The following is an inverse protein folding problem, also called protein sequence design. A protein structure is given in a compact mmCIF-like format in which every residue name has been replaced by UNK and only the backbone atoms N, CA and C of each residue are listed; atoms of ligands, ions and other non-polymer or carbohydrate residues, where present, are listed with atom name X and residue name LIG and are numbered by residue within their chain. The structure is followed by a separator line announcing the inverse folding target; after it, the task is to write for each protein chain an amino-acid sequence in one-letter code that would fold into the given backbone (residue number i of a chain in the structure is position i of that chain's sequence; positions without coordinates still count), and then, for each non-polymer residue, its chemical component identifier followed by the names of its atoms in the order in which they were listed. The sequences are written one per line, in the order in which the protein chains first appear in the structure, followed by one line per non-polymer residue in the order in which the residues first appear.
data_IF_506394658881
#
_entry.id   IF_506394658881
#
_cell.length_a   1.000
_cell.length_b   1.000
_cell.length_c   1.000
_cell.angle_alpha   90.00
_cell.angle_beta   90.00
_cell.angle_gamma   90.00
#
_symmetry.space_group_name_H-M   'P 1'
#
loop_
_entity.id
_entity.type
_entity.pdbx_description
1 polymer ?
#
# COMPACT_ATOMS: atom_id res chain seq x y z
N UNK A 1 -17.48 -14.96 28.67
CA UNK A 1 -15.97 -15.15 27.68
C UNK A 1 -15.49 -13.82 28.41
N UNK A 2 -14.15 -14.00 28.88
CA UNK A 2 -13.50 -12.83 29.16
C UNK A 2 -12.69 -12.08 28.10
N UNK A 3 -12.13 -11.12 28.04
CA UNK A 3 -11.18 -10.86 27.01
C UNK A 3 -9.61 -11.20 27.76
N UNK A 4 -8.52 -11.19 26.24
CA UNK A 4 -6.98 -11.49 27.20
C UNK A 4 -7.17 -10.15 28.32
N UNK A 5 -6.99 -8.97 28.42
CA UNK A 5 -6.60 -8.59 29.82
C UNK A 5 -7.48 -8.34 31.00
N UNK A 6 -9.06 -8.83 31.12
CA UNK A 6 -9.74 -8.67 32.04
C UNK A 6 -9.36 -9.96 32.51
N UNK A 7 -9.10 -11.00 31.72
CA UNK A 7 -8.74 -12.40 32.33
C UNK A 7 -7.55 -12.45 33.08
N UNK A 8 -5.98 -11.80 33.16
CA UNK A 8 -5.18 -11.96 33.42
C UNK A 8 -5.35 -10.40 34.83
N UNK A 9 -6.07 -9.70 33.89
CA UNK A 9 -6.22 -8.66 36.16
C UNK A 9 -7.33 -9.50 37.03
N UNK A 10 -8.53 -10.02 37.06
CA UNK A 10 -8.97 -10.72 37.60
C UNK A 10 -8.41 -11.95 38.22
N UNK A 11 -7.76 -12.64 37.60
CA UNK A 11 -7.45 -14.31 37.86
C UNK A 11 -5.76 -13.51 36.85
N UNK A 12 -4.71 -13.33 38.14
CA UNK A 12 -3.26 -13.46 37.55
C UNK A 12 -2.78 -14.43 37.88
N UNK A 13 -2.91 -15.34 38.71
CA UNK A 13 -2.14 -16.75 38.99
C UNK A 13 -3.06 -17.59 38.53
N UNK A 14 -4.57 -17.58 38.57
CA UNK A 14 -5.39 -18.88 38.79
C UNK A 14 -6.05 -18.83 37.18
N UNK A 15 -6.65 -19.91 36.90
CA UNK A 15 -7.36 -20.09 35.36
C UNK A 15 -8.65 -19.61 36.01
N UNK A 16 -8.89 -18.88 35.00
CA UNK A 16 -10.06 -18.12 35.29
C UNK A 16 -11.49 -19.60 35.10
N UNK A 17 -11.25 -20.15 33.96
CA UNK A 17 -12.24 -20.86 33.71
C UNK A 17 -12.90 -21.63 34.45
N UNK A 18 -14.18 -21.51 34.31
CA UNK A 18 -15.50 -22.19 35.21
C UNK A 18 -15.56 -21.54 37.02
N UNK A 19 -14.75 -20.41 36.97
CA UNK A 19 -14.75 -19.34 38.13
C UNK A 19 -16.02 -18.45 37.90
N UNK A 20 -16.52 -18.41 39.26
CA UNK A 20 -17.52 -17.10 38.97
C UNK A 20 -17.03 -15.35 39.18
N UNK A 21 -17.67 -14.50 38.31
CA UNK A 21 -17.46 -13.47 38.08
C UNK A 21 -19.01 -12.60 38.47
N UNK A 22 -18.53 -11.41 39.27
CA UNK A 22 -19.45 -10.41 39.71
C UNK A 22 -19.88 -9.45 38.29
N UNK A 23 -20.74 -8.97 37.23
CA UNK A 23 -20.85 -7.67 36.64
C UNK A 23 -22.13 -7.20 37.27
N UNK A 24 -22.56 -6.06 37.86
CA UNK A 24 -22.98 -5.60 38.29
C UNK A 24 -24.03 -6.08 39.65
N UNK A 25 -25.16 -6.57 39.60
CA UNK A 25 -25.53 -7.41 40.36
C UNK A 25 -25.80 -9.07 40.04
N UNK A 26 -25.10 -9.26 39.28
CA UNK A 26 -25.42 -10.84 38.70
C UNK A 26 -23.97 -11.47 38.76
N UNK A 27 -24.31 -12.92 39.08
CA UNK A 27 -23.31 -13.94 38.58
C UNK A 27 -23.21 -14.16 37.62
N UNK A 28 -21.80 -14.65 36.60
CA UNK A 28 -21.48 -15.30 35.72
C UNK A 28 -20.55 -16.27 35.83
N UNK A 29 -20.95 -17.55 35.52
CA UNK A 29 -19.51 -18.50 35.22
C UNK A 29 -18.31 -18.45 33.68
N UNK A 30 -17.55 -17.87 34.40
CA UNK A 30 -16.47 -18.09 32.52
C UNK A 30 -15.78 -19.31 32.42
N UNK A 31 -16.79 -19.50 30.62
CA UNK A 31 -16.76 -19.98 29.79
C UNK A 31 -15.62 -20.06 29.14
N UNK A 32 -14.89 -19.20 28.97
CA UNK A 32 -13.84 -19.11 27.87
C UNK A 32 -13.05 -17.98 28.37
N UNK A 33 -11.84 -18.12 27.59
CA UNK A 33 -10.97 -16.35 27.51
C UNK A 33 -10.59 -16.50 26.03
N UNK A 34 -11.01 -15.26 25.61
CA UNK A 34 -10.60 -14.62 24.30
C UNK A 34 -9.19 -14.39 24.24
N UNK A 35 -8.23 -14.76 23.15
CA UNK A 35 -6.91 -14.48 23.03
C UNK A 35 -6.74 -12.91 22.62
N UNK A 36 -5.17 -12.58 23.35
CA UNK A 36 -5.15 -11.21 22.71
C UNK A 36 -5.20 -10.72 21.50
N UNK A 37 -5.77 -9.37 21.13
CA UNK A 37 -6.30 -9.32 19.65
C UNK A 37 -5.29 -8.14 19.82
N UNK A 38 -4.81 -7.56 19.20
CA UNK A 38 -3.82 -6.10 19.00
C UNK A 38 -5.61 -5.10 18.58
N UNK A 39 -5.19 -4.03 19.30
CA UNK A 39 -6.12 -3.23 19.28
C UNK A 39 -6.39 -2.82 17.44
N UNK A 40 -7.56 -3.21 16.72
CA UNK A 40 -7.62 -2.88 15.33
C UNK A 40 -7.97 -1.15 15.26
N UNK A 41 -6.97 -0.49 14.60
CA UNK A 41 -7.42 1.25 14.51
C UNK A 41 -9.27 1.35 14.30
N UNK A 42 -9.34 1.72 14.62
CA UNK A 42 -10.99 1.76 14.66
C UNK A 42 -11.61 2.70 13.46
N UNK A 43 -12.14 1.71 12.63
CA UNK A 43 -12.55 2.54 11.42
C UNK A 43 -14.11 3.31 12.12
N UNK A 44 -13.82 4.53 12.18
CA UNK A 44 -15.56 5.02 12.24
C UNK A 44 -15.25 6.20 13.70
N UNK A 45 -15.52 7.02 13.11
CA UNK A 45 -15.38 8.36 14.07
C UNK A 45 -15.85 8.40 15.72
N UNK A 46 -17.01 7.29 15.72
CA UNK A 46 -17.16 6.69 16.98
C UNK A 46 -16.48 5.82 17.84
N UNK A 47 -15.46 5.65 17.43
CA UNK A 47 -14.87 4.29 18.05
C UNK A 47 -13.35 4.87 18.33
N UNK A 48 -13.52 5.50 20.11
CA UNK A 48 -12.01 5.40 20.32
C UNK A 48 -11.55 3.77 20.16
N UNK A 49 -10.38 3.93 19.93
CA UNK A 49 -9.56 2.87 19.46
C UNK A 49 -9.90 1.29 20.73
N UNK A 50 -10.65 0.76 20.20
CA UNK A 50 -12.03 0.24 21.42
C UNK A 50 -10.67 -0.89 22.01
N UNK A 51 -10.34 -1.15 22.71
CA UNK A 51 -9.73 -2.05 23.64
C UNK A 51 -10.44 -3.70 23.92
N UNK A 52 -10.52 -4.44 22.57
CA UNK A 52 -10.99 -5.46 22.63
C UNK A 52 -10.67 -6.59 23.81
N UNK A 53 -10.11 -6.13 24.01
CA UNK A 53 -9.14 -6.89 25.44
C UNK A 53 -9.53 -6.76 26.74
N UNK A 54 -10.20 -5.43 27.00
CA UNK A 54 -10.74 -5.24 28.02
C UNK A 54 -12.35 -5.53 28.05
N UNK A 55 -13.06 -6.26 27.25
CA UNK A 55 -14.11 -6.54 26.90
C UNK A 55 -14.69 -7.83 27.93
N UNK A 56 -16.17 -7.85 28.14
CA UNK A 56 -16.43 -9.30 28.57
C UNK A 56 -18.12 -9.27 27.80
N UNK A 57 -17.91 -10.47 26.92
CA UNK A 57 -18.71 -10.84 26.31
C UNK A 57 -19.43 -12.10 26.81
N UNK A 58 -20.78 -11.39 26.59
CA UNK A 58 -21.84 -12.35 27.15
C UNK A 58 -23.14 -12.54 26.34
N UNK A 59 -23.42 -13.93 26.23
CA UNK A 59 -24.23 -14.66 24.89
C UNK A 59 -25.64 -13.37 24.58
N UNK A 60 -25.88 -13.17 23.75
CA UNK A 60 -27.38 -12.52 23.68
C UNK A 60 -28.86 -12.82 23.97
N UNK A 61 -28.73 -14.05 24.31
CA UNK A 61 -29.99 -14.58 25.14
C UNK A 61 -29.73 -14.24 26.62
N UNK A 62 -28.15 -14.94 27.00
CA UNK A 62 -28.24 -14.49 28.89
C UNK A 62 -28.39 -12.85 29.10
N UNK A 63 -28.17 -11.75 27.69
CA UNK A 63 -28.23 -10.72 27.94
C UNK A 63 -29.54 -9.61 28.18
N UNK A 64 -30.19 -10.23 27.35
CA UNK A 64 -31.83 -10.22 26.78
C UNK A 64 -32.67 -10.57 28.56
N UNK A 65 -32.83 -11.43 28.73
CA UNK A 65 -33.22 -12.76 30.14
C UNK A 65 -32.68 -11.58 31.46
N UNK A 66 -31.57 -11.41 31.22
CA UNK A 66 -30.49 -10.84 32.62
C UNK A 66 -30.53 -9.06 32.92
N UNK A 67 -30.56 -8.63 31.52
CA UNK A 67 -30.01 -7.51 31.54
C UNK A 67 -31.04 -6.54 30.75
N UNK A 68 -31.70 -7.14 30.11
CA UNK A 68 -32.74 -6.74 28.57
C UNK A 68 -32.30 -5.85 28.14
N UNK A 69 -33.02 -5.32 27.21
CA UNK A 69 -32.66 -4.63 25.74
C UNK A 69 -33.37 -3.09 26.04
N UNK A 70 -33.53 -3.18 27.36
CA UNK A 70 -34.23 -1.18 28.13
C UNK A 70 -32.99 -0.16 28.37
N UNK A 71 -32.69 0.40 28.17
CA UNK A 71 -31.67 1.14 28.37
C UNK A 71 -32.93 2.42 29.53
N UNK A 72 -32.54 2.82 30.39
CA UNK A 72 -32.90 3.83 30.95
C UNK A 72 -32.49 4.84 31.14
N UNK A 73 -32.09 6.16 30.49
CA UNK A 73 -32.06 7.17 30.58
C UNK A 73 -31.97 8.17 30.89
N UNK A 74 -31.68 8.60 32.44
CA UNK A 74 -32.59 10.25 32.70
C UNK A 74 -31.20 10.96 32.65
N UNK A 75 -31.88 12.02 32.18
CA UNK A 75 -31.62 13.14 31.44
C UNK A 75 -32.53 14.71 31.88
N UNK A 76 -31.62 15.40 32.49
CA UNK A 76 -33.01 16.39 33.57
C UNK A 76 -34.30 16.46 34.12
N UNK A 77 -33.87 15.11 35.09
CA UNK A 77 -35.87 14.67 35.27
C UNK A 77 -36.44 13.95 34.53
N UNK A 78 -35.83 13.88 33.78
CA UNK A 78 -36.83 12.80 32.17
C UNK A 78 -36.55 11.67 32.11
N UNK A 79 -37.29 10.52 32.67
CA UNK A 79 -37.08 9.28 32.28
C UNK A 79 -37.58 9.08 30.67
N UNK A 80 -36.49 8.42 30.10
CA UNK A 80 -36.63 8.28 28.54
C UNK A 80 -36.12 6.63 28.56
N UNK A 81 -37.39 5.88 28.64
CA UNK A 81 -37.28 4.24 28.07
C UNK A 81 -36.92 4.27 26.89
N UNK A 82 -36.02 3.49 26.45
CA UNK A 82 -35.48 2.95 24.75
C UNK A 82 -35.25 1.91 24.84
N UNK A 83 -35.67 1.27 24.20
CA UNK A 83 -35.39 -0.24 23.53
C UNK A 83 -34.68 -0.41 22.79
N UNK A 84 -33.23 -0.84 22.79
CA UNK A 84 -32.43 -0.78 21.69
C UNK A 84 -31.90 -2.50 21.46
N UNK A 85 -32.43 -2.89 20.33
CA UNK A 85 -32.42 -4.69 19.97
C UNK A 85 -30.84 -4.75 19.38
N UNK A 86 -30.11 -3.92 18.99
CA UNK A 86 -28.98 -3.58 18.22
C UNK A 86 -28.55 -1.90 18.06
N UNK A 87 -27.43 -2.18 18.71
CA UNK A 87 -26.51 -1.07 18.94
C UNK A 87 -25.99 -0.26 17.83
N UNK A 88 -25.18 -1.58 17.10
CA UNK A 88 -24.70 -1.03 16.19
C UNK A 88 -24.58 -1.86 15.05
N UNK A 89 -24.51 -1.87 13.82
CA UNK A 89 -24.44 -2.39 12.40
C UNK A 89 -23.32 -2.13 11.47
N UNK A 90 -21.94 -2.94 11.25
CA UNK A 90 -21.43 -2.47 10.83
C UNK A 90 -21.39 -2.92 8.85
N UNK A 91 -21.48 -2.59 8.24
CA UNK A 91 -21.32 -2.87 6.86
C UNK A 91 -19.57 -2.91 5.97
N UNK A 92 -19.39 -3.80 5.92
CA UNK A 92 -18.46 -3.70 4.46
C UNK A 92 -18.70 -3.81 3.25
N UNK A 93 -17.72 -2.64 2.88
CA UNK A 93 -17.86 -2.51 1.17
C UNK A 93 -16.67 -2.52 0.37
N UNK A 94 -16.71 -3.49 -0.65
CA UNK A 94 -15.72 -3.99 -1.18
C UNK A 94 -14.47 -3.05 -1.87
N UNK A 95 -14.97 -1.79 -2.20
CA UNK A 95 -14.29 -0.67 -2.82
C UNK A 95 -14.37 0.51 -2.36
N UNK A 96 -12.98 1.25 -1.20
CA UNK A 96 -13.31 2.55 -0.82
C UNK A 96 -13.95 3.40 -1.70
N UNK A 97 -14.11 3.67 -3.13
CA UNK A 97 -14.87 4.30 -4.18
C UNK A 97 -16.45 4.36 -3.65
N UNK A 98 -16.77 3.23 -3.34
CA UNK A 98 -18.22 2.92 -2.87
C UNK A 98 -18.64 3.39 -1.87
N UNK A 99 -17.82 3.48 -0.88
CA UNK A 99 -18.51 3.84 0.44
C UNK A 99 -19.67 5.19 0.69
N UNK A 100 -19.34 6.02 -0.29
CA UNK A 100 -20.59 7.08 0.07
C UNK A 100 -21.77 6.49 -0.86
N UNK A 101 -21.30 6.27 -2.29
CA UNK A 101 -22.79 5.60 -2.63
C UNK A 101 -23.42 4.42 -1.55
N UNK A 102 -22.64 3.80 -1.04
CA UNK A 102 -23.42 3.20 -0.23
C UNK A 102 -23.88 3.21 1.02
N UNK A 103 -23.26 4.34 1.93
CA UNK A 103 -23.95 4.90 3.00
C UNK A 103 -25.44 5.71 2.55
N UNK A 104 -25.29 6.24 1.41
CA UNK A 104 -26.44 6.94 0.99
C UNK A 104 -27.82 5.72 0.53
N UNK A 105 -27.67 5.13 0.39
CA UNK A 105 -28.74 3.80 -0.24
C UNK A 105 -28.78 3.56 1.62
N UNK A 106 -27.64 3.41 2.21
CA UNK A 106 -28.04 3.31 3.74
C UNK A 106 -29.14 4.22 4.49
N UNK A 107 -28.78 5.41 4.05
CA UNK A 107 -29.86 6.49 4.91
C UNK A 107 -30.52 6.38 4.08
N UNK A 108 -30.82 6.15 3.01
CA UNK A 108 -32.44 6.36 2.31
C UNK A 108 -33.18 4.98 2.94
N UNK A 109 -32.74 4.00 2.75
CA UNK A 109 -33.65 2.80 3.48
C UNK A 109 -34.22 2.99 4.78
N UNK A 110 -32.84 3.25 5.37
CA UNK A 110 -33.32 3.44 7.32
C UNK A 110 -34.50 4.66 7.19
N UNK A 111 -34.29 5.79 6.58
CA UNK A 111 -35.37 7.00 6.17
C UNK A 111 -36.59 6.33 5.73
N UNK A 112 -36.75 5.77 5.19
CA UNK A 112 -37.70 4.98 4.94
C UNK A 112 -38.69 3.97 5.54
N UNK A 113 -38.03 3.13 6.57
CA UNK A 113 -38.27 2.31 7.56
C UNK A 113 -38.57 2.92 9.02
N UNK A 114 -37.24 3.69 9.66
CA UNK A 114 -37.37 4.43 10.47
C UNK A 114 -38.56 6.00 10.78
N UNK A 115 -39.41 5.58 11.64
CA UNK A 115 -40.41 6.99 11.56
C UNK A 115 -39.48 8.05 12.62
N UNK A 116 -38.66 7.64 13.30
CA UNK A 116 -37.65 8.84 14.38
C UNK A 116 -36.26 8.50 13.79
N UNK A 117 -36.00 9.69 13.81
CA UNK A 117 -33.95 9.83 13.23
C UNK A 117 -33.78 8.77 15.07
N UNK A 118 -33.80 7.77 15.05
CA UNK A 118 -33.25 6.95 16.35
C UNK A 118 -31.87 6.14 15.84
N UNK A 119 -31.10 6.95 14.39
CA UNK A 119 -29.99 6.16 14.02
C UNK A 119 -29.07 7.34 13.71
N UNK A 120 -27.69 6.91 13.34
CA UNK A 120 -26.41 7.69 12.77
C UNK A 120 -25.51 7.08 12.14
N UNK A 121 -25.62 7.66 10.62
CA UNK A 121 -24.66 6.69 10.08
C UNK A 121 -23.38 7.35 9.62
N UNK A 122 -22.03 7.00 10.74
CA UNK A 122 -21.17 7.43 10.32
C UNK A 122 -20.78 6.39 9.60
N UNK A 123 -19.52 7.45 8.52
CA UNK A 123 -18.82 6.88 7.68
C UNK A 123 -17.43 7.77 7.86
N UNK A 124 -16.52 6.94 8.48
CA UNK A 124 -15.27 7.53 8.83
C UNK A 124 -14.42 8.22 7.46
N UNK A 125 -14.60 8.80 6.57
CA UNK A 125 -14.36 9.82 5.62
C UNK A 125 -12.95 10.11 5.79
N UNK A 126 -12.89 10.77 7.10
CA UNK A 126 -11.70 11.40 7.34
C UNK A 126 -10.33 9.90 7.18
N UNK A 127 -10.54 9.51 8.10
CA UNK A 127 -9.76 8.06 7.54
C UNK A 127 -9.61 7.47 6.18
N UNK A 128 -10.34 7.54 5.30
CA UNK A 128 -10.20 7.05 4.01
C UNK A 128 -9.37 8.21 3.39
N UNK A 129 -9.68 9.57 3.43
CA UNK A 129 -9.17 10.41 2.71
C UNK A 129 -7.60 11.29 3.40
N UNK A 130 -7.23 10.21 4.49
CA UNK A 130 -5.88 10.40 5.20
C UNK A 130 -5.04 9.22 4.78
N UNK A 131 -5.79 7.82 4.38
CA UNK A 131 -5.33 6.47 4.19
C UNK A 131 -5.07 7.13 2.15
N UNK A 132 -5.63 7.43 1.36
CA UNK A 132 -5.45 8.20 0.70
C UNK A 132 -4.43 8.90 0.35
N UNK A 133 -4.29 9.99 1.32
CA UNK A 133 -3.39 10.93 0.55
C UNK A 133 -1.90 10.42 1.37
N UNK A 134 -1.65 9.39 2.29
CA UNK A 134 -0.19 8.48 2.84
C UNK A 134 -0.32 7.65 1.25
N UNK A 135 -1.20 7.12 0.47
CA UNK A 135 -0.46 6.57 -0.26
C UNK A 135 -0.33 7.28 -1.72
N UNK A 136 -0.91 8.62 -2.07
CA UNK A 136 -0.44 9.25 -3.02
C UNK A 136 1.38 10.10 -2.50
N UNK A 137 1.21 10.46 -1.25
CA UNK A 137 2.60 10.82 -0.63
C UNK A 137 3.70 9.66 -1.13
N UNK A 138 3.64 8.79 -0.52
CA UNK A 138 4.15 6.99 -1.01
C UNK A 138 4.72 7.09 -2.61
N UNK A 139 3.51 7.18 -3.38
CA UNK A 139 3.32 7.43 -4.74
C UNK A 139 4.60 8.20 -5.20
N UNK A 140 3.94 9.47 -4.98
CA UNK A 140 5.26 10.72 -5.11
C UNK A 140 6.24 10.32 -5.19
N UNK A 141 6.87 9.93 -3.54
CA UNK A 141 8.36 9.58 -3.29
C UNK A 141 8.83 8.54 -4.12
N UNK A 142 7.92 7.43 -4.00
CA UNK A 142 8.89 6.48 -4.89
C UNK A 142 8.52 6.68 -6.71
N UNK A 143 8.51 7.48 -7.06
CA UNK A 143 8.45 8.23 -8.47
C UNK A 143 9.66 8.99 -8.56
N UNK A 144 10.11 10.18 -7.43
CA UNK A 144 10.87 11.05 -7.13
C UNK A 144 12.22 10.20 -7.36
N UNK A 145 12.61 8.91 -6.11
CA UNK A 145 13.26 8.13 -6.37
C UNK A 145 13.74 7.04 -7.77
N UNK A 146 12.29 7.01 -8.50
CA UNK A 146 12.78 6.26 -9.63
C UNK A 146 13.42 7.12 -10.48
N UNK A 147 12.78 8.68 -10.70
CA UNK A 147 13.22 9.72 -11.68
C UNK A 147 14.86 10.30 -11.23
N UNK A 148 15.38 10.21 -9.92
CA UNK A 148 16.37 10.51 -9.73
C UNK A 148 17.24 9.22 -9.95
N UNK A 149 17.00 8.08 -9.65
CA UNK A 149 17.68 6.60 -10.69
C UNK A 149 17.94 6.78 -12.21
N UNK A 150 16.90 7.66 -12.59
CA UNK A 150 16.86 7.50 -14.03
C UNK A 150 17.51 8.49 -14.86
N UNK A 151 17.51 9.12 -14.21
CA UNK A 151 18.42 10.41 -14.59
C UNK A 151 20.19 10.03 -14.60
N UNK A 152 20.77 10.09 -12.65
CA UNK A 152 21.87 9.06 -12.76
C UNK A 152 22.23 8.15 -13.56
N UNK A 153 21.49 7.06 -14.25
CA UNK A 153 21.34 6.02 -15.01
C UNK A 153 21.82 6.65 -16.68
N UNK A 154 20.82 7.61 -16.95
CA UNK A 154 20.91 8.86 -18.12
C UNK A 154 22.69 9.14 -17.97
N UNK A 155 22.77 10.28 -17.32
CA UNK A 155 24.40 10.70 -16.93
C UNK A 155 25.40 9.30 -17.50
N UNK A 156 25.21 7.95 -16.96
CA UNK A 156 25.72 7.17 -17.22
C UNK A 156 26.30 6.38 -18.71
N UNK A 157 25.22 6.45 -19.38
CA UNK A 157 25.03 6.33 -20.55
C UNK A 157 25.42 7.48 -21.64
N UNK A 158 25.05 8.84 -21.44
CA UNK A 158 25.89 10.04 -22.08
C UNK A 158 27.34 9.50 -21.78
N UNK A 159 28.15 9.36 -20.61
CA UNK A 159 29.69 9.59 -20.38
C UNK A 159 29.94 8.38 -20.83
N UNK A 160 29.52 7.13 -21.13
CA UNK A 160 29.79 5.84 -21.76
C UNK A 160 29.69 6.37 -23.49
N UNK A 161 28.55 6.89 -23.90
CA UNK A 161 28.69 7.15 -24.70
C UNK A 161 29.43 8.47 -25.31
N UNK A 162 29.74 9.59 -24.61
CA UNK A 162 31.28 10.20 -24.39
C UNK A 162 32.27 10.19 -24.75
N UNK A 163 32.77 8.86 -24.01
CA UNK A 163 33.98 8.30 -24.01
C UNK A 163 34.00 7.27 -25.39
N UNK A 164 32.94 6.56 -25.70
CA UNK A 164 32.65 5.73 -27.06
C UNK A 164 33.01 6.76 -28.14
N UNK A 165 32.77 7.84 -28.17
CA UNK A 165 32.83 8.89 -29.39
C UNK A 165 34.29 8.96 -29.40
N UNK A 166 34.85 9.35 -27.92
CA UNK A 166 36.53 9.93 -28.03
C UNK A 166 37.20 8.87 -28.85
N UNK A 167 37.01 7.59 -28.20
CA UNK A 167 37.71 6.27 -29.02
C UNK A 167 38.05 6.16 -30.11
N UNK A 168 36.78 6.15 -30.92
CA UNK A 168 35.92 6.32 -32.20
C UNK A 168 36.31 7.65 -33.30
N UNK A 169 37.20 8.59 -32.16
CA UNK A 169 37.47 9.93 -33.12
C UNK A 169 37.76 10.12 -34.78
N UNK A 170 38.71 9.00 -34.72
CA UNK A 170 39.40 8.99 -35.86
C UNK A 170 38.27 7.60 -36.83
N UNK A 171 37.86 6.92 -36.64
CA UNK A 171 36.57 6.28 -37.61
C UNK A 171 35.79 6.95 -38.23
N UNK A 172 35.14 8.42 -37.28
CA UNK A 172 33.81 8.76 -37.26
C UNK A 172 34.78 10.38 -38.59
N UNK A 173 35.64 10.94 -38.24
CA UNK A 173 36.64 11.38 -38.90
C UNK A 173 36.99 10.78 -40.56
N UNK A 174 36.83 9.54 -40.95
CA UNK A 174 37.32 8.53 -41.80
C UNK A 174 35.90 8.63 -42.79
N UNK A 175 34.77 8.34 -42.17
CA UNK A 175 33.40 8.27 -42.51
C UNK A 175 32.86 9.96 -42.70
N UNK A 176 33.32 10.70 -42.12
CA UNK A 176 32.88 12.05 -42.48
C UNK A 176 33.93 13.07 -44.03
N UNK A 177 35.13 12.55 -43.95
CA UNK A 177 35.74 12.85 -45.00
C UNK A 177 35.13 12.32 -46.10
N UNK A 178 34.53 10.92 -46.23
CA UNK A 178 34.45 9.83 -47.28
C UNK A 178 33.06 10.31 -48.14
N UNK A 179 32.14 11.70 -46.98
CA UNK A 179 30.85 12.27 -47.30
C UNK A 179 29.43 11.75 -46.29
N UNK A 180 29.96 11.04 -45.44
CA UNK A 180 29.11 10.55 -44.84
C UNK A 180 27.92 11.97 -43.98
N UNK A 181 26.92 11.93 -43.91
CA UNK A 181 26.16 13.35 -43.52
C UNK A 181 26.32 13.42 -41.98
N UNK A 182 25.66 14.64 -41.14
CA UNK A 182 25.94 14.63 -39.97
C UNK A 182 24.61 13.96 -39.51
N UNK A 183 23.42 13.98 -40.07
CA UNK A 183 22.74 13.30 -39.43
C UNK A 183 22.58 11.34 -39.40
N UNK A 184 23.42 11.19 -40.59
CA UNK A 184 23.48 9.43 -40.46
C UNK A 184 24.55 9.45 -39.21
N UNK A 185 25.39 9.95 -39.06
CA UNK A 185 26.34 9.77 -37.35
C UNK A 185 25.42 9.86 -36.04
N UNK A 186 24.78 10.92 -36.39
CA UNK A 186 23.57 11.10 -35.34
C UNK A 186 22.61 9.52 -35.34
N UNK A 187 22.82 9.47 -36.16
CA UNK A 187 21.59 8.25 -36.07
C UNK A 187 21.92 6.62 -35.80
N UNK A 188 23.61 6.76 -36.34
CA UNK A 188 24.35 5.62 -35.67
C UNK A 188 24.06 5.66 -34.50
N UNK A 189 24.58 6.55 -33.85
CA UNK A 189 24.81 6.69 -32.28
C UNK A 189 23.55 6.24 -31.47
N UNK A 190 22.72 7.18 -31.59
CA UNK A 190 20.98 6.90 -31.04
C UNK A 190 20.88 5.56 -31.23
N UNK A 191 20.99 5.10 -32.52
CA UNK A 191 20.34 3.38 -32.63
C UNK A 191 21.28 2.70 -31.40
N UNK A 192 22.58 2.95 -31.55
CA UNK A 192 23.57 2.25 -30.09
C UNK A 192 23.04 2.67 -29.02
N UNK A 193 22.87 3.62 -28.86
CA UNK A 193 21.97 4.30 -27.17
C UNK A 193 20.82 3.43 -27.16
N UNK A 194 19.49 3.51 -28.38
CA UNK A 194 18.27 2.53 -27.86
C UNK A 194 18.19 1.06 -27.74
N UNK A 195 19.45 0.67 -28.24
CA UNK A 195 20.09 -0.85 -27.96
C UNK A 195 20.70 -1.00 -27.12
N UNK A 196 21.56 -0.17 -26.16
CA UNK A 196 21.86 -0.03 -25.01
C UNK A 196 20.56 0.24 -23.57
N UNK A 197 20.02 1.18 -24.04
CA UNK A 197 19.06 1.16 -23.02
C UNK A 197 17.45 0.38 -23.15
N UNK A 198 17.50 -0.03 -24.43
CA UNK A 198 16.20 -1.37 -24.46
C UNK A 198 17.29 -2.67 -23.85
N UNK A 199 18.01 -3.02 -24.07
CA UNK A 199 18.73 -4.32 -23.08
C UNK A 199 18.65 -3.98 -21.84
N UNK A 200 19.11 -3.00 -21.43
CA UNK A 200 18.93 -2.13 -19.81
C UNK A 200 17.44 -2.36 -19.30
N UNK A 201 16.03 -1.67 -20.35
CA UNK A 201 14.71 -1.62 -20.06
C UNK A 201 14.32 -3.24 -19.76
N UNK A 202 14.61 -4.21 -20.98
CA UNK A 202 14.41 -5.71 -20.73
C UNK A 202 15.11 -6.28 -19.12
N UNK A 203 15.90 -5.93 -19.18
CA UNK A 203 16.20 -6.74 -17.80
C UNK A 203 15.93 -6.11 -16.84
N UNK A 204 15.27 -4.72 -16.74
CA UNK A 204 14.69 -4.27 -15.35
C UNK A 204 13.60 -4.81 -15.60
N UNK A 205 12.66 -5.05 -16.24
CA UNK A 205 11.54 -5.72 -16.48
C UNK A 205 11.50 -7.48 -16.00
N UNK A 206 12.26 -8.01 -16.70
CA UNK A 206 12.80 -8.89 -16.26
C UNK A 206 13.24 -9.40 -14.90
N UNK A 207 13.82 -8.43 -13.93
CA UNK A 207 13.81 -8.66 -12.71
C UNK A 207 12.82 -7.96 -12.12
N UNK A 208 12.08 -7.15 -12.46
CA UNK A 208 10.65 -6.58 -12.08
C UNK A 208 9.58 -8.26 -11.72
N UNK A 209 9.90 -9.13 -12.98
CA UNK A 209 8.96 -9.98 -12.49
C UNK A 209 9.23 -11.09 -12.19
N UNK A 210 10.65 -10.95 -11.63
CA UNK A 210 11.11 -11.57 -10.13
C UNK A 210 10.83 -11.19 -9.03
N UNK A 211 10.17 -9.80 -8.65
CA UNK A 211 9.62 -9.22 -7.83
C UNK A 211 8.46 -10.45 -6.94
N UNK A 212 8.06 -10.84 -7.89
CA UNK A 212 6.50 -11.67 -6.95
C UNK A 212 7.22 -12.99 -6.12
N UNK A 213 8.18 -13.80 -7.10
CA UNK A 213 8.80 -15.30 -6.29
C UNK A 213 9.55 -14.56 -5.15
N UNK A 214 10.63 -13.75 -5.21
CA UNK A 214 10.94 -13.12 -4.25
C UNK A 214 10.40 -12.53 -3.05
N UNK A 215 9.28 -11.61 -3.16
CA UNK A 215 8.46 -12.25 -1.90
C UNK A 215 7.47 -12.88 -1.12
N UNK A 216 7.73 -14.17 -2.34
CA UNK A 216 7.11 -15.40 -1.64
C UNK A 216 7.85 -16.31 -0.84
N UNK A 217 9.54 -16.29 -1.62
CA UNK A 217 10.40 -16.64 -1.19
C UNK A 217 11.35 -16.01 0.37
N UNK A 218 10.93 -14.58 0.71
CA UNK A 218 11.29 -13.70 1.93
C UNK A 218 9.97 -14.24 2.98
N UNK A 219 8.78 -14.56 2.31
CA UNK A 219 7.41 -14.72 3.03
C UNK A 219 7.76 -16.07 3.65
N UNK A 220 7.96 -17.53 3.29
CA UNK A 220 8.78 -18.59 3.89
C UNK A 220 9.26 -18.46 4.50
N UNK A 221 10.58 -17.59 4.27
CA UNK A 221 11.70 -17.45 5.12
C UNK A 221 11.33 -17.27 6.45
N UNK A 222 10.76 -16.13 6.70
CA UNK A 222 10.34 -15.59 7.66
C UNK A 222 9.56 -16.18 8.47
N UNK A 223 8.33 -17.15 7.92
CA UNK A 223 7.40 -18.18 8.72
C UNK A 223 8.24 -19.34 8.71
N UNK A 224 9.36 -19.50 8.29
CA UNK A 224 9.71 -21.19 8.58
C UNK A 224 11.70 -21.17 9.57
N UNK A 225 12.08 -19.33 9.94
CA UNK A 225 13.05 -19.09 10.32
C UNK A 225 12.39 -18.60 12.20
N UNK A 226 11.48 -17.75 11.44
CA UNK A 226 11.12 -16.80 12.80
C UNK A 226 9.26 -16.84 12.96
N UNK A 227 9.27 -18.20 13.45
CA UNK A 227 7.29 -17.87 13.70
C UNK A 227 6.57 -17.14 14.45
N UNK A 228 7.23 -16.47 15.18
CA UNK A 228 6.85 -15.54 16.61
C UNK A 228 6.58 -14.25 15.64
N UNK A 229 7.98 -13.89 15.36
CA UNK A 229 7.48 -12.31 14.27
C UNK A 229 6.56 -12.93 13.22
N UNK A 230 6.15 -13.69 12.86
CA UNK A 230 5.61 -13.68 11.62
C UNK A 230 3.71 -14.01 12.48
N UNK A 231 3.99 -14.77 13.31
CA UNK A 231 2.35 -14.16 14.15
C UNK A 231 2.15 -12.53 14.64
N UNK A 232 3.19 -11.90 14.86
CA UNK A 232 3.18 -10.44 15.45
C UNK A 232 2.55 -9.64 14.46
N UNK A 233 2.99 -10.01 12.96
CA UNK A 233 2.83 -9.16 11.65
C UNK A 233 0.94 -9.18 11.29
N UNK A 234 0.79 -7.86 10.88
CA UNK A 234 -0.58 -7.93 10.44
C UNK A 234 -0.90 -8.32 9.25
N UNK A 235 -2.26 -9.05 9.48
CA UNK A 235 -2.77 -9.86 8.38
C UNK A 235 -2.95 -9.37 6.73
N UNK A 236 -2.64 -7.88 6.62
CA UNK A 236 -2.64 -7.05 5.71
C UNK A 236 -1.03 -7.19 4.79
N UNK A 237 -0.13 -8.12 5.84
CA UNK A 237 1.34 -8.64 5.07
C UNK A 237 1.23 -9.84 4.71
N UNK A 238 0.63 -10.47 5.08
CA UNK A 238 0.44 -12.09 5.11
C UNK A 238 -0.62 -12.21 3.43
N UNK A 239 -1.36 -11.09 3.06
CA UNK A 239 -2.27 -10.94 2.03
C UNK A 239 -1.03 -9.80 0.68
N UNK A 240 -0.29 -9.84 1.26
CA UNK A 240 0.57 -8.94 0.43
C UNK A 240 0.88 -9.84 -1.03
N UNK A 241 0.50 -9.45 -2.27
CA UNK A 241 0.46 -9.93 -3.37
C UNK A 241 1.43 -9.43 -4.59
N UNK A 242 2.13 -9.31 -4.75
CA UNK A 242 2.54 -7.96 -5.92
C UNK A 242 1.83 -8.08 -7.22
N UNK A 243 0.99 -7.59 -7.60
CA UNK A 243 0.43 -7.69 -9.14
C UNK A 243 1.41 -6.48 -10.10
N UNK A 244 1.89 -7.19 -10.91
CA UNK A 244 2.14 -6.45 -12.10
C UNK A 244 1.26 -5.70 -13.13
N UNK A 245 0.84 -4.79 -13.05
CA UNK A 245 -0.30 -4.16 -14.29
C UNK A 245 0.57 -4.33 -15.47
N UNK A 246 0.06 -4.84 -16.60
CA UNK A 246 0.36 -5.05 -17.61
C UNK A 246 1.29 -3.71 -18.47
N UNK A 247 0.26 -2.85 -18.50
CA UNK A 247 0.59 -1.71 -18.89
C UNK A 247 1.67 -0.81 -18.07
N UNK A 248 1.92 -1.30 -17.00
CA UNK A 248 3.32 -1.15 -16.40
C UNK A 248 4.80 -1.49 -16.64
N UNK A 249 5.09 -2.80 -17.44
CA UNK A 249 5.48 -3.16 -18.29
C UNK A 249 5.75 -2.39 -19.38
N UNK A 250 5.25 -1.97 -20.43
CA UNK A 250 5.50 -1.29 -21.36
C UNK A 250 5.61 0.17 -21.33
N UNK A 251 5.11 0.56 -19.86
CA UNK A 251 5.58 2.15 -20.06
C UNK A 251 7.15 2.25 -19.44
N UNK A 252 7.47 1.31 -18.69
CA UNK A 252 8.69 1.16 -17.97
C UNK A 252 9.53 0.73 -18.80
N UNK A 253 9.37 0.42 -19.76
CA UNK A 253 10.56 0.08 -21.26
C UNK A 253 10.83 1.26 -21.82
N UNK A 254 9.39 1.87 -22.48
CA UNK A 254 9.59 3.20 -22.93
C UNK A 254 10.23 4.01 -22.54
N UNK A 255 9.82 4.28 -21.15
CA UNK A 255 11.18 5.22 -20.48
C UNK A 255 12.45 4.93 -20.45
N UNK A 256 12.54 3.59 -20.29
CA UNK A 256 13.62 3.61 -20.23
C UNK A 256 14.62 3.64 -22.10
N UNK A 257 13.81 3.36 -23.02
CA UNK A 257 14.60 3.85 -24.44
C UNK A 257 14.33 5.17 -24.40
N UNK A 258 13.93 5.76 -23.83
CA UNK A 258 13.22 7.50 -23.44
C UNK A 258 14.51 8.48 -23.26
N UNK A 259 14.85 7.85 -21.92
CA UNK A 259 15.64 8.24 -21.35
C UNK A 259 17.19 8.16 -22.35
N UNK A 260 17.81 6.86 -22.54
CA UNK A 260 18.01 6.24 -23.05
C UNK A 260 18.57 7.86 -24.04
N UNK A 261 17.68 8.04 -25.53
CA UNK A 261 16.99 8.94 -26.07
C UNK A 261 17.91 10.01 -25.88
N UNK A 262 16.99 10.39 -25.04
CA UNK A 262 17.13 11.96 -24.28
C UNK A 262 19.14 12.05 -24.25
N UNK A 263 19.33 11.19 -23.00
CA UNK A 263 20.95 11.56 -22.51
C UNK A 263 21.51 11.16 -23.93
N UNK A 264 21.60 10.46 -24.88
CA UNK A 264 22.39 9.70 -26.33
C UNK A 264 22.30 10.90 -26.93
N UNK A 265 21.35 11.79 -27.01
CA UNK A 265 21.11 12.84 -28.09
C UNK A 265 22.36 13.85 -28.31
N UNK A 266 23.04 14.42 -27.02
CA UNK A 266 24.37 14.89 -26.64
C UNK A 266 25.60 14.65 -27.41
N UNK A 267 25.91 13.34 -27.12
CA UNK A 267 27.38 12.49 -27.16
C UNK A 267 27.14 12.51 -29.22
N UNK A 268 26.14 12.02 -29.44
CA UNK A 268 25.76 12.06 -30.73
C UNK A 268 25.96 13.27 -31.47
N UNK A 269 25.07 14.16 -31.37
CA UNK A 269 25.74 15.21 -32.03
C UNK A 269 27.15 16.09 -31.86
N UNK A 270 27.95 15.84 -30.92
CA UNK A 270 28.91 16.01 -30.41
C UNK A 270 29.63 15.10 -31.35
N UNK A 271 29.39 14.05 -31.73
CA UNK A 271 30.40 12.95 -32.87
C UNK A 271 30.19 13.52 -33.94
N UNK A 272 29.02 13.83 -34.77
CA UNK A 272 28.22 14.38 -36.00
C UNK A 272 29.04 16.09 -36.13
N UNK A 273 29.68 16.52 -35.21
CA UNK A 273 29.92 17.69 -35.35
C UNK A 273 31.41 18.17 -35.20
N UNK A 274 32.35 16.92 -34.94
CA UNK A 274 33.70 16.96 -35.21
C UNK A 274 34.01 17.50 -36.45
N UNK A 275 35.29 17.98 -36.42
CA UNK A 275 36.02 18.68 -37.58
C UNK A 275 36.83 17.22 -38.39
N UNK A 276 36.47 16.82 -39.38
CA UNK A 276 37.58 15.66 -40.59
C UNK A 276 38.77 15.68 -39.99
N UNK A 277 39.17 16.81 -40.28
CA UNK A 277 40.71 17.36 -40.45
C UNK A 277 41.17 17.11 -38.88
N UNK A 278 40.49 17.82 -38.11
CA UNK A 278 41.37 17.39 -36.73
C UNK A 278 41.14 15.88 -35.92
N UNK A 279 39.96 15.50 -36.60
CA UNK A 279 39.77 14.05 -36.23
C UNK A 279 40.55 13.02 -36.85
N UNK A 280 41.24 13.11 -38.00
CA UNK A 280 42.41 12.71 -38.69
C UNK A 280 43.83 12.96 -37.61
N UNK A 281 43.97 13.89 -37.49
CA UNK A 281 45.36 14.54 -37.04
C UNK A 281 45.59 14.09 -35.70
N UNK A 282 44.41 13.72 -34.61
CA UNK A 282 44.63 13.26 -33.26
C UNK A 282 45.35 11.36 -33.78
N UNK A 283 46.65 11.73 -33.12
CA UNK A 283 47.42 10.36 -32.60
C UNK A 283 47.11 9.69 -31.50
#
# INVERSE_FOLDING_TARGET
VLAHDVAERLFPIQDPLGRAIQIGTEFYVVVGVAQDRTAAAAIGGSFSARQYNRDVYIPLSTFRKRIGDRVITVRGGTFQNETIELNQITAVVDDVASVDASADIIRALLSRYHKTLDYAVVVPKELLEQAETLRMMFNVLLLLIAGISLVVGGIGIMNIMLATVTERTREIGIRRALGATKGEIVQQFLWETVVLSGTGGLLGVAVGFLCGPTVEGVRLVIESFMPELWSTLPSTIHQLEPRLAPWSIVAAFGISVGVGIVFGIYPAQRAANMDPIEALRHE
#
